data_IF_261239518639
#
_entry.id   IF_261239518639
#
_cell.length_a   1.000
_cell.length_b   1.000
_cell.length_c   1.000
_cell.angle_alpha   90.00
_cell.angle_beta   90.00
_cell.angle_gamma   90.00
#
_symmetry.space_group_name_H-M   'P 1'
#
loop_
_entity.id
_entity.type
_entity.pdbx_description
1 polymer ?
#
# COMPACT_ATOMS: atom_id res chain seq x y z
N UNK A 1 21.33 21.35 -38.42
CA UNK A 1 21.83 20.59 -39.37
C UNK A 1 22.89 19.84 -38.14
N UNK A 2 22.27 18.51 -38.28
CA UNK A 2 22.75 17.20 -37.82
C UNK A 2 22.12 16.05 -37.71
N UNK A 3 21.99 15.34 -38.05
CA UNK A 3 21.50 14.02 -38.62
C UNK A 3 22.35 12.84 -38.44
N UNK A 4 22.10 12.24 -36.86
CA UNK A 4 22.64 11.28 -36.40
C UNK A 4 21.99 9.76 -36.23
N UNK A 5 21.60 9.04 -36.82
CA UNK A 5 21.28 7.58 -37.19
C UNK A 5 20.14 6.85 -36.33
N UNK A 6 19.56 6.40 -36.62
CA UNK A 6 18.73 4.96 -36.25
C UNK A 6 19.62 3.75 -36.37
N UNK A 7 19.62 3.41 -34.83
CA UNK A 7 19.75 1.63 -35.55
C UNK A 7 18.78 1.25 -34.43
N UNK A 8 18.47 0.11 -35.58
CA UNK A 8 17.64 -0.59 -35.48
C UNK A 8 18.01 -2.36 -35.17
N UNK A 9 17.92 -2.65 -34.03
CA UNK A 9 18.53 -3.91 -33.85
C UNK A 9 17.35 -5.09 -33.38
N UNK A 10 16.87 -5.10 -34.62
CA UNK A 10 15.95 -6.39 -34.75
C UNK A 10 16.92 -7.79 -34.00
N UNK A 11 16.36 -8.30 -33.02
CA UNK A 11 16.90 -9.77 -32.46
C UNK A 11 15.67 -10.46 -31.81
N UNK A 12 15.50 -11.39 -32.83
CA UNK A 12 15.17 -13.14 -32.96
C UNK A 12 14.30 -13.44 -31.84
N UNK A 13 13.33 -14.20 -31.90
CA UNK A 13 12.75 -14.98 -31.80
C UNK A 13 13.40 -16.32 -31.07
N UNK A 14 13.14 -17.09 -29.31
CA UNK A 14 12.88 -18.23 -29.44
C UNK A 14 11.60 -18.48 -28.71
N UNK A 15 11.03 -19.13 -29.44
CA UNK A 15 10.23 -20.24 -28.99
C UNK A 15 10.85 -21.87 -28.75
N UNK A 16 9.96 -21.73 -27.44
CA UNK A 16 10.72 -22.93 -26.48
C UNK A 16 9.33 -23.81 -26.15
N UNK A 17 8.67 -24.51 -27.07
CA UNK A 17 7.29 -25.57 -26.90
C UNK A 17 8.18 -26.32 -25.62
N UNK A 18 7.65 -26.68 -24.84
CA UNK A 18 7.75 -27.73 -23.84
C UNK A 18 6.47 -28.07 -23.29
N UNK A 19 5.76 -29.30 -23.86
CA UNK A 19 4.85 -30.17 -23.92
C UNK A 19 5.61 -31.22 -22.57
N UNK A 20 4.51 -31.45 -21.27
CA UNK A 20 4.81 -32.05 -20.52
C UNK A 20 3.40 -32.04 -19.81
N UNK A 21 3.25 -33.38 -20.34
CA UNK A 21 2.01 -34.48 -19.97
C UNK A 21 2.54 -35.45 -18.56
N UNK A 22 1.89 -35.08 -17.67
CA UNK A 22 1.98 -35.52 -16.34
C UNK A 22 0.87 -36.72 -15.81
N UNK A 23 0.44 -37.25 -15.98
CA UNK A 23 -0.79 -38.20 -15.81
C UNK A 23 -0.12 -38.75 -14.13
N UNK A 24 -1.74 -39.34 -13.66
CA UNK A 24 -1.43 -40.31 -12.83
C UNK A 24 -2.04 -39.41 -11.00
N UNK A 25 -2.80 -39.94 -10.49
CA UNK A 25 -3.69 -41.09 -10.25
C UNK A 25 -3.91 -41.03 -8.39
N UNK A 26 -5.13 -41.30 -8.27
CA UNK A 26 -5.87 -42.05 -7.06
C UNK A 26 -6.35 -41.35 -5.86
N UNK A 27 -7.25 -41.85 -6.26
CA UNK A 27 -8.73 -41.45 -5.44
C UNK A 27 -8.16 -42.68 -4.05
N UNK A 28 -7.67 -41.82 -2.75
CA UNK A 28 -8.15 -42.79 -1.35
C UNK A 28 -9.09 -42.32 -1.09
N UNK A 29 -10.23 -43.31 -0.53
CA UNK A 29 -11.16 -43.26 0.25
C UNK A 29 -10.63 -43.49 1.43
N UNK A 30 -10.84 -42.54 2.14
CA UNK A 30 -10.75 -43.14 3.73
C UNK A 30 -12.21 -43.25 4.77
N UNK A 31 -12.14 -44.51 4.92
CA UNK A 31 -13.75 -45.11 5.73
C UNK A 31 -13.73 -43.88 7.01
N UNK A 32 -15.06 -43.87 6.97
CA UNK A 32 -15.31 -42.79 8.23
C UNK A 32 -15.75 -43.82 9.47
N UNK A 33 -15.09 -43.70 10.07
CA UNK A 33 -15.52 -44.57 11.77
C UNK A 33 -16.00 -43.24 12.53
N UNK A 34 -17.21 -43.85 12.79
CA UNK A 34 -17.82 -42.81 14.04
C UNK A 34 -17.65 -43.16 14.97
N UNK A 35 -16.89 -42.70 16.01
CA UNK A 35 -16.88 -42.71 17.14
C UNK A 35 -17.72 -42.10 18.35
N UNK A 36 -18.28 -42.62 18.89
CA UNK A 36 -19.35 -42.37 19.82
C UNK A 36 -18.78 -40.77 20.67
N UNK A 37 -19.42 -39.78 20.34
CA UNK A 37 -19.08 -38.87 21.63
C UNK A 37 -19.49 -39.25 22.61
N UNK A 38 -18.91 -39.01 24.08
CA UNK A 38 -19.09 -38.82 24.98
C UNK A 38 -19.66 -37.07 25.43
N UNK A 39 -20.68 -37.16 26.54
CA UNK A 39 -22.06 -36.37 26.55
C UNK A 39 -20.65 -35.16 27.67
N UNK A 40 -21.10 -33.98 27.36
CA UNK A 40 -20.79 -32.88 27.83
C UNK A 40 -20.93 -32.69 29.48
N UNK A 41 -19.81 -33.02 29.58
CA UNK A 41 -19.39 -32.40 31.67
C UNK A 41 -19.72 -31.32 31.42
N UNK A 42 -20.48 -30.53 32.50
CA UNK A 42 -21.35 -28.98 32.51
C UNK A 42 -19.31 -28.19 33.10
N UNK A 43 -18.46 -27.50 31.79
CA UNK A 43 -17.71 -26.76 32.47
C UNK A 43 -17.78 -25.33 33.51
N UNK A 44 -17.40 -25.39 34.66
CA UNK A 44 -17.52 -24.13 35.31
C UNK A 44 -17.25 -23.16 34.69
N UNK A 45 -17.80 -22.24 34.34
CA UNK A 45 -17.48 -20.64 33.64
C UNK A 45 -16.83 -19.89 34.50
N UNK A 46 -15.10 -20.12 34.45
CA UNK A 46 -14.57 -19.00 35.09
C UNK A 46 -14.75 -18.09 34.27
N UNK A 47 -14.94 -16.61 35.48
CA UNK A 47 -15.13 -15.47 34.74
C UNK A 47 -13.80 -14.95 33.68
N UNK A 48 -13.95 -15.07 32.63
CA UNK A 48 -13.40 -14.19 31.60
C UNK A 48 -13.12 -12.96 31.84
N UNK A 49 -11.95 -12.74 32.22
CA UNK A 49 -11.24 -11.58 32.35
C UNK A 49 -10.69 -10.85 30.71
N UNK A 50 -11.90 -10.26 30.12
CA UNK A 50 -11.78 -9.49 29.08
C UNK A 50 -10.67 -8.53 29.50
N UNK A 51 -9.65 -9.07 29.34
CA UNK A 51 -8.40 -8.01 29.02
C UNK A 51 -8.60 -8.03 27.19
N UNK A 52 -9.78 -7.11 26.77
CA UNK A 52 -9.64 -6.22 25.82
C UNK A 52 -8.35 -5.82 25.56
N UNK A 53 -7.58 -5.86 24.59
CA UNK A 53 -5.92 -5.28 23.82
C UNK A 53 -6.87 -3.79 24.20
N UNK A 54 -6.75 -2.54 24.76
CA UNK A 54 -6.80 -1.30 24.96
C UNK A 54 -6.64 -1.04 23.61
N UNK A 55 -7.84 -0.40 22.57
CA UNK A 55 -7.38 0.00 21.45
C UNK A 55 -6.70 1.31 21.47
N UNK A 56 -5.18 1.12 20.99
CA UNK A 56 -4.42 1.73 20.85
C UNK A 56 -5.17 2.90 20.01
N UNK A 57 -4.94 4.03 20.66
CA UNK A 57 -5.59 5.72 19.83
C UNK A 57 -4.61 5.18 18.67
N UNK A 58 -4.85 5.47 17.17
CA UNK A 58 -3.89 5.99 15.97
C UNK A 58 -3.02 6.67 16.76
N UNK A 59 -1.68 6.44 16.34
CA UNK A 59 -0.06 6.31 16.52
C UNK A 59 -0.64 8.60 16.24
N UNK A 60 -0.23 9.18 16.81
CA UNK A 60 0.19 10.52 16.69
C UNK A 60 0.28 10.82 14.92
N UNK A 61 0.10 11.82 14.39
CA UNK A 61 0.82 11.89 12.65
C UNK A 61 2.01 12.90 13.06
N UNK A 62 3.00 12.66 12.54
CA UNK A 62 4.49 13.58 12.64
C UNK A 62 3.84 14.34 11.47
N UNK A 63 4.89 16.00 11.58
CA UNK A 63 4.43 17.02 10.58
C UNK A 63 5.70 16.03 9.07
N UNK A 64 5.42 16.20 8.08
CA UNK A 64 6.23 16.23 7.04
C UNK A 64 7.79 16.83 7.34
N UNK A 65 8.12 17.38 8.07
CA UNK A 65 9.47 17.68 8.53
C UNK A 65 10.04 17.00 9.30
N UNK A 66 9.31 16.60 10.17
CA UNK A 66 10.13 15.65 10.94
C UNK A 66 10.05 13.71 10.41
N UNK A 67 9.07 13.68 9.08
CA UNK A 67 9.27 12.16 9.06
C UNK A 67 10.97 11.54 8.56
N UNK A 68 11.74 11.97 9.02
CA UNK A 68 13.02 11.45 8.71
C UNK A 68 13.00 9.89 9.13
N UNK A 69 13.11 10.02 10.65
CA UNK A 69 13.14 8.96 11.64
C UNK A 69 12.30 7.68 11.37
N UNK A 70 10.74 7.79 10.66
CA UNK A 70 10.45 7.15 10.30
C UNK A 70 9.87 6.23 9.29
N UNK A 71 11.12 6.63 8.38
CA UNK A 71 11.79 5.67 7.30
C UNK A 71 11.59 4.50 7.34
N UNK A 72 11.37 3.66 6.35
CA UNK A 72 11.33 1.97 6.73
C UNK A 72 10.28 1.13 7.62
N UNK A 73 9.15 2.18 8.32
CA UNK A 73 8.25 2.02 9.04
C UNK A 73 7.28 2.38 8.55
N UNK A 74 5.94 1.97 9.20
CA UNK A 74 4.64 2.38 8.95
C UNK A 74 4.13 3.11 9.66
N UNK A 75 3.40 3.93 9.44
CA UNK A 75 3.44 5.62 10.17
C UNK A 75 2.47 6.53 9.92
N UNK A 76 2.61 7.49 10.34
CA UNK A 76 1.56 8.57 9.83
C UNK A 76 1.94 9.78 9.43
N UNK A 77 1.91 10.63 7.96
CA UNK A 77 2.70 11.54 8.12
C UNK A 77 1.29 12.63 8.07
N UNK A 78 1.53 14.08 8.57
CA UNK A 78 0.34 14.91 8.35
C UNK A 78 1.58 16.33 7.18
N UNK A 79 0.54 16.85 6.78
CA UNK A 79 1.11 18.25 6.12
C UNK A 79 -0.24 19.40 5.48
N UNK A 80 0.08 20.24 5.02
CA UNK A 80 -0.66 20.96 4.17
C UNK A 80 -0.30 20.70 2.62
N UNK A 81 -1.38 19.72 1.79
CA UNK A 81 -0.91 19.95 0.38
C UNK A 81 -1.10 21.38 -0.65
N UNK A 82 -0.20 21.87 -0.92
CA UNK A 82 0.17 22.93 -1.68
C UNK A 82 -0.58 22.83 -3.25
N UNK A 83 -0.06 21.59 -3.69
CA UNK A 83 -0.32 21.44 -4.61
C UNK A 83 -1.30 19.89 -5.28
N UNK A 84 -2.04 19.61 -6.02
CA UNK A 84 -1.74 18.26 -6.63
C UNK A 84 -1.55 18.40 -7.55
N UNK A 85 -0.93 17.32 -8.32
CA UNK A 85 -0.75 17.57 -9.74
C UNK A 85 0.00 15.79 -10.16
N UNK A 86 -1.06 15.75 -11.99
CA UNK A 86 -1.21 14.31 -12.45
C UNK A 86 -0.09 14.66 -13.64
N UNK A 87 1.02 13.47 -13.60
CA UNK A 87 1.54 13.78 -14.23
C UNK A 87 1.06 12.57 -15.71
N UNK A 88 1.94 13.25 -16.72
CA UNK A 88 1.15 12.78 -18.16
C UNK A 88 1.10 10.47 -18.03
N UNK A 89 2.20 9.97 -17.33
CA UNK A 89 1.88 8.60 -17.12
C UNK A 89 0.60 8.58 -15.93
N UNK A 90 -0.17 9.28 -15.93
CA UNK A 90 -1.56 9.26 -15.10
C UNK A 90 -1.32 8.92 -13.49
N UNK A 91 -0.51 9.22 -12.87
CA UNK A 91 0.53 8.76 -11.77
C UNK A 91 -0.56 10.54 -10.84
N UNK A 92 -0.81 10.67 -10.10
CA UNK A 92 -1.54 12.17 -9.24
C UNK A 92 -0.44 11.97 -7.62
N UNK A 93 0.37 12.97 -7.79
CA UNK A 93 1.14 13.79 -6.50
C UNK A 93 0.51 14.86 -5.68
N UNK A 94 0.92 14.49 -4.09
CA UNK A 94 0.27 15.46 -3.31
C UNK A 94 1.58 16.17 -2.67
N UNK A 95 1.67 17.37 -3.60
CA UNK A 95 3.13 18.43 -2.86
C UNK A 95 3.05 19.11 -1.81
N UNK A 96 3.91 19.18 -0.84
CA UNK A 96 3.68 19.74 0.34
C UNK A 96 4.82 21.03 0.29
N UNK A 97 5.64 20.99 -0.46
CA UNK A 97 6.39 21.68 0.03
C UNK A 97 6.38 22.51 -1.32
N UNK A 98 6.68 24.25 -1.56
CA UNK A 98 6.68 25.43 -2.78
C UNK A 98 7.48 24.46 -3.78
N UNK A 99 9.00 24.11 -3.23
CA UNK A 99 9.65 23.66 -4.23
C UNK A 99 9.61 21.94 -3.62
N UNK A 100 8.94 20.92 -4.88
CA UNK A 100 8.92 19.50 -4.57
C UNK A 100 10.16 18.70 -4.61
N UNK A 101 11.13 19.00 -5.12
CA UNK A 101 12.37 18.80 -5.28
C UNK A 101 13.31 18.78 -3.61
N UNK A 102 13.14 19.69 -3.02
CA UNK A 102 14.02 20.49 -1.31
C UNK A 102 12.96 19.66 -0.11
N UNK A 103 11.51 19.44 -0.70
CA UNK A 103 10.38 18.71 0.01
C UNK A 103 11.21 17.61 1.09
N UNK A 104 10.60 17.14 2.04
CA UNK A 104 11.46 16.44 2.97
C UNK A 104 10.56 14.90 2.51
N UNK A 105 8.69 14.84 2.10
CA UNK A 105 8.25 14.01 2.16
C UNK A 105 7.56 14.30 0.88
N UNK A 106 6.75 13.23 0.22
CA UNK A 106 5.78 13.32 -0.73
C UNK A 106 5.34 12.22 -0.66
N UNK A 107 3.59 12.14 -1.51
CA UNK A 107 2.57 10.92 -1.13
C UNK A 107 2.42 10.69 -3.12
N UNK A 108 2.21 9.65 -3.25
CA UNK A 108 1.47 9.63 -4.83
C UNK A 108 0.79 8.52 -4.64
N UNK A 109 -0.10 8.60 -5.68
CA UNK A 109 -1.34 7.89 -5.86
C UNK A 109 -1.17 7.33 -7.33
N UNK A 110 -0.95 5.99 -7.34
CA UNK A 110 -0.26 5.18 -9.39
C UNK A 110 -1.49 5.38 -9.84
N UNK A 111 -1.39 5.21 -11.41
CA UNK A 111 -2.79 5.53 -12.46
C UNK A 111 -4.01 4.56 -12.10
N UNK A 112 -3.30 3.12 -11.93
CA UNK A 112 -3.83 1.51 -11.17
C UNK A 112 -4.82 2.27 -9.99
N UNK A 113 -4.56 2.91 -9.15
CA UNK A 113 -5.48 3.11 -8.27
C UNK A 113 -6.15 3.97 -8.19
N UNK A 114 -6.06 5.37 -9.08
CA UNK A 114 -6.84 6.66 -8.93
C UNK A 114 -8.16 6.62 -9.17
N UNK A 115 -8.64 5.79 -9.80
CA UNK A 115 -10.22 5.29 -9.98
C UNK A 115 -11.01 5.05 -8.77
N UNK A 116 -10.01 4.39 -7.84
CA UNK A 116 -10.45 3.95 -6.17
C UNK A 116 -10.86 5.83 -5.59
N UNK A 117 -10.50 6.79 -6.01
CA UNK A 117 -10.46 8.17 -5.10
C UNK A 117 -11.38 8.80 -5.93
N UNK A 118 -12.31 9.59 -5.64
CA UNK A 118 -12.82 10.90 -6.11
C UNK A 118 -12.05 12.18 -5.82
N UNK A 119 -12.21 13.20 -5.88
CA UNK A 119 -11.91 14.41 -6.19
C UNK A 119 -10.40 14.73 -5.52
N UNK A 120 -9.48 14.35 -6.06
CA UNK A 120 -8.07 14.51 -5.28
C UNK A 120 -7.89 16.17 -5.73
N UNK A 121 -8.66 16.75 -6.64
CA UNK A 121 -8.03 18.57 -7.00
C UNK A 121 -8.60 19.01 -4.99
N UNK A 122 -9.41 18.56 -4.86
CA UNK A 122 -10.16 19.19 -3.49
C UNK A 122 -9.66 19.10 -2.55
N UNK A 123 -8.23 18.35 -2.17
CA UNK A 123 -7.21 17.99 -1.46
C UNK A 123 -6.02 19.58 -1.26
N UNK A 124 -6.39 20.13 -2.37
CA UNK A 124 -5.20 21.83 -2.26
C UNK A 124 -5.49 22.47 -1.54
N UNK A 125 -4.76 23.01 -0.88
CA UNK A 125 -4.63 23.71 -0.15
C UNK A 125 -5.42 22.96 1.90
N UNK A 126 -5.71 21.78 1.47
CA UNK A 126 -6.22 20.95 2.60
C UNK A 126 -5.04 20.50 3.94
N UNK A 127 -4.77 20.89 5.20
CA UNK A 127 -4.06 19.87 5.65
C UNK A 127 -4.88 18.54 5.94
N UNK A 128 -4.02 17.56 5.67
CA UNK A 128 -4.29 16.29 5.55
C UNK A 128 -3.21 15.22 6.45
N UNK A 129 -3.81 14.43 6.79
CA UNK A 129 -2.81 12.58 7.52
C UNK A 129 -3.06 11.92 6.25
N UNK A 130 -1.79 11.48 5.98
CA UNK A 130 -1.68 10.63 5.55
C UNK A 130 -1.07 9.11 6.03
N UNK A 131 -1.44 7.51 5.98
CA UNK A 131 -1.09 6.39 6.70
C UNK A 131 -0.75 5.80 5.82
N UNK A 132 0.71 4.77 6.01
CA UNK A 132 1.21 3.82 5.04
C UNK A 132 2.27 4.07 5.53
N UNK A 133 2.94 2.97 4.75
CA UNK A 133 4.65 2.53 4.70
C UNK A 133 5.47 3.46 4.04
N UNK A 134 6.15 4.04 5.10
CA UNK A 134 7.14 5.50 4.73
C UNK A 134 8.61 4.67 4.11
N UNK A 135 8.60 4.85 2.81
CA UNK A 135 9.68 4.49 2.20
C UNK A 135 10.42 5.52 1.83
N UNK A 136 12.05 4.86 1.43
CA UNK A 136 12.88 6.02 1.02
C UNK A 136 12.87 5.78 -0.38
N UNK A 137 12.74 6.90 -1.20
CA UNK A 137 12.49 7.35 -2.65
C UNK A 137 13.35 8.74 -2.87
N UNK A 138 14.39 8.28 -3.67
CA UNK A 138 15.43 9.53 -3.87
C UNK A 138 15.78 10.31 -3.07
N UNK A 139 16.13 9.74 -2.10
CA UNK A 139 16.95 10.14 -0.52
C UNK A 139 15.49 11.06 0.05
N UNK A 140 13.88 11.35 -0.10
CA UNK A 140 13.25 11.51 0.23
C UNK A 140 12.12 10.43 1.09
N UNK A 141 11.66 10.73 2.09
CA UNK A 141 10.17 9.95 2.67
C UNK A 141 9.07 10.25 1.85
N UNK A 142 8.55 8.64 1.20
CA UNK A 142 7.64 8.34 1.02
C UNK A 142 6.32 7.43 1.04
N UNK A 143 5.24 7.61 1.01
CA UNK A 143 3.96 7.12 0.98
C UNK A 143 3.37 7.13 -0.39
N UNK A 144 3.36 5.51 -0.75
CA UNK A 144 2.19 5.02 -1.79
C UNK A 144 0.97 4.70 -1.27
N UNK A 145 0.07 5.94 -1.68
CA UNK A 145 -1.48 5.91 -1.74
C UNK A 145 -1.77 4.64 -2.14
N UNK A 146 -2.96 3.69 -1.82
CA UNK A 146 -3.20 2.76 -2.61
C UNK A 146 -5.42 2.64 -2.34
N UNK A 147 -5.62 3.29 -1.42
CA UNK A 147 -7.01 3.29 -0.69
C UNK A 147 -6.92 4.46 0.04
N UNK A 148 -8.18 5.46 -0.24
CA UNK A 148 -8.79 6.33 0.10
C UNK A 148 -8.82 6.22 1.68
N UNK A 149 -9.22 5.54 2.28
CA UNK A 149 -9.03 5.43 3.87
C UNK A 149 -7.46 5.69 4.24
N UNK A 150 -6.56 5.79 3.53
CA UNK A 150 -5.29 6.35 3.97
C UNK A 150 -4.85 8.04 3.65
N UNK A 151 -5.82 8.39 3.96
CA UNK A 151 -5.42 10.08 3.79
C UNK A 151 -6.88 10.30 4.08
N UNK A 152 -6.99 11.42 5.60
CA UNK A 152 -7.60 12.04 6.31
C UNK A 152 -7.70 13.50 6.49
N UNK A 153 -8.43 14.08 6.17
CA UNK A 153 -8.43 15.66 6.40
C UNK A 153 -8.33 15.59 7.64
N UNK A 154 -7.57 16.74 8.71
CA UNK A 154 -7.05 16.95 9.74
C UNK A 154 -8.09 18.15 9.91
N UNK A 155 -8.54 18.61 11.03
CA UNK A 155 -9.57 19.38 11.32
C UNK A 155 -8.62 20.99 11.69
#
# INVERSE_FOLDING_TARGET
MNRGHILIVAGLLCVAFGLGVGVGSRFGRRPVIHELSPAPTPSVRAPATSDAPAASSPPDCVDIRDVGPLVGKSGCVSGQVLRVFTSRAGNTFLDFCQDYRGCPFTSVIFASDKDKFGDLQSLQGMKVEIRGDIKNYRERAEIIIHDPHQISTAP
#
